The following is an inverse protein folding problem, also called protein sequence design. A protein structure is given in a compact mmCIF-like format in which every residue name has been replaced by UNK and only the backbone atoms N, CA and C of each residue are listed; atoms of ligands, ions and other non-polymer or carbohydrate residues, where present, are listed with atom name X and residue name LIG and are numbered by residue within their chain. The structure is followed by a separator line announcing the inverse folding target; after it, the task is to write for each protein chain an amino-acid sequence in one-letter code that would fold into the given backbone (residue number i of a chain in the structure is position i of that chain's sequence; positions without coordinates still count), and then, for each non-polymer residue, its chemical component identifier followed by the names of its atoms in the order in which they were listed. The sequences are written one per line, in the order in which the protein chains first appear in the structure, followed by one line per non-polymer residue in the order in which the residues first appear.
data_IF_913535392352
#
_entry.id   IF_913535392352
#
_cell.length_a   1.000
_cell.length_b   1.000
_cell.length_c   1.000
_cell.angle_alpha   90.00
_cell.angle_beta   90.00
_cell.angle_gamma   90.00
#
_symmetry.space_group_name_H-M   'P 1'
#
loop_
_entity.id
_entity.type
_entity.pdbx_description
1 polymer ?
#
# COMPACT_ATOMS: atom_id res chain seq x y z
N UNK A 1 10.54 -16.43 0.33
CA UNK A 1 11.35 -15.37 -0.35
C UNK A 1 10.84 -15.20 -1.78
N UNK A 2 10.68 -13.54 -2.15
CA UNK A 2 10.07 -13.31 -3.61
C UNK A 2 10.89 -12.35 -4.45
N UNK A 3 10.94 -12.60 -5.83
CA UNK A 3 11.56 -11.33 -6.31
C UNK A 3 10.80 -10.41 -6.73
N UNK A 4 10.67 -9.01 -6.10
CA UNK A 4 10.14 -7.83 -6.92
C UNK A 4 11.01 -7.19 -7.98
N UNK A 5 10.17 -7.11 -9.53
CA UNK A 5 10.43 -6.64 -10.11
C UNK A 5 9.97 -5.14 -10.65
N UNK A 6 9.08 -5.10 -9.57
CA UNK A 6 8.26 -2.91 -10.17
C UNK A 6 8.79 -2.15 -9.36
N UNK A 7 8.84 -1.25 -9.94
CA UNK A 7 9.43 -0.19 -8.87
C UNK A 7 8.55 0.52 -8.54
N UNK A 8 7.16 -0.03 -7.90
CA UNK A 8 5.99 0.48 -6.67
C UNK A 8 6.90 0.04 -5.45
N UNK A 9 8.03 -1.04 -5.36
CA UNK A 9 8.54 -1.14 -4.29
C UNK A 9 10.40 -0.96 -4.50
N UNK A 10 11.10 -0.95 -4.18
CA UNK A 10 12.57 -0.90 -4.54
C UNK A 10 12.74 -2.47 -5.04
N UNK A 11 13.56 -2.84 -6.08
CA UNK A 11 13.53 -4.29 -7.23
C UNK A 11 14.98 -4.82 -6.21
N UNK A 12 14.46 -5.99 -6.57
CA UNK A 12 15.42 -6.94 -5.73
C UNK A 12 14.60 -8.10 -4.97
N UNK A 13 15.46 -8.62 -4.43
CA UNK A 13 14.84 -10.15 -3.54
C UNK A 13 14.56 -9.48 -1.90
N UNK A 14 12.98 -10.17 -1.68
CA UNK A 14 12.58 -10.20 -0.38
C UNK A 14 12.39 -11.25 0.45
N UNK A 15 12.93 -11.11 1.99
CA UNK A 15 13.02 -12.73 2.58
C UNK A 15 11.40 -12.09 3.50
N UNK A 16 10.41 -13.08 2.88
CA UNK A 16 9.03 -12.66 3.23
C UNK A 16 8.66 -14.32 4.06
N UNK A 17 8.12 -14.19 5.24
CA UNK A 17 7.29 -14.85 6.38
C UNK A 17 5.48 -14.72 6.35
N UNK A 18 5.48 -15.89 6.59
CA UNK A 18 3.87 -16.05 7.13
C UNK A 18 3.77 -14.39 7.99
N UNK A 19 2.44 -14.29 7.97
CA UNK A 19 1.98 -13.42 9.12
C UNK A 19 1.43 -13.80 10.30
N UNK A 20 1.77 -13.96 11.22
CA UNK A 20 0.71 -14.35 12.90
C UNK A 20 -0.06 -13.23 13.04
N UNK A 21 -1.74 -13.31 12.90
CA UNK A 21 -2.38 -12.74 12.78
C UNK A 21 -2.73 -11.86 13.95
N UNK A 22 -1.80 -12.45 15.28
CA UNK A 22 -2.21 -11.82 16.49
C UNK A 22 -0.59 -10.76 16.67
N UNK A 23 -0.27 -10.99 15.85
CA UNK A 23 0.74 -9.66 15.88
C UNK A 23 0.32 -8.71 15.34
N UNK A 24 0.72 -7.51 16.04
CA UNK A 24 0.79 -5.98 15.81
C UNK A 24 1.99 -5.77 14.99
N UNK A 25 1.70 -5.13 13.69
CA UNK A 25 2.35 -4.39 12.54
C UNK A 25 2.91 -2.56 13.01
N UNK A 26 3.95 -2.58 12.44
CA UNK A 26 4.48 -1.33 12.50
C UNK A 26 4.66 -0.94 11.44
N UNK A 27 4.74 0.77 11.88
CA UNK A 27 5.50 1.65 10.32
C UNK A 27 6.48 0.91 9.84
N UNK A 28 6.78 0.84 8.40
CA UNK A 28 7.89 0.54 7.88
C UNK A 28 7.82 -1.30 7.62
N UNK A 29 7.19 -1.83 8.40
CA UNK A 29 6.76 -3.13 7.69
C UNK A 29 6.61 -3.23 6.37
N UNK A 30 7.22 -4.42 5.53
CA UNK A 30 6.62 -4.60 4.37
C UNK A 30 5.87 -5.68 4.35
N UNK A 31 4.55 -5.59 3.51
CA UNK A 31 3.37 -6.56 3.86
C UNK A 31 3.48 -6.84 2.17
N UNK A 32 2.93 -8.41 2.06
CA UNK A 32 2.74 -9.05 0.71
C UNK A 32 0.73 -9.56 1.21
N UNK A 33 -0.10 -8.92 -0.05
CA UNK A 33 -1.38 -9.08 0.16
C UNK A 33 -2.09 -9.39 -1.49
N UNK A 34 -2.84 -10.16 -1.05
CA UNK A 34 -3.66 -10.28 -2.08
C UNK A 34 -4.39 -8.62 -2.60
N UNK A 35 -4.81 -8.01 -4.22
CA UNK A 35 -5.27 -6.88 -4.59
C UNK A 35 -6.78 -6.94 -3.87
N UNK A 36 -6.82 -6.11 -3.13
CA UNK A 36 -8.60 -5.71 -2.73
C UNK A 36 -9.65 -5.93 -3.42
N UNK A 37 -10.91 -5.84 -2.98
CA UNK A 37 -11.61 -6.33 -4.21
C UNK A 37 -12.16 -4.92 -4.66
N UNK A 38 -12.00 -3.76 -4.17
CA UNK A 38 -12.45 -2.13 -4.50
C UNK A 38 -10.94 -1.93 -5.42
N UNK A 39 -10.41 -2.63 -5.59
CA UNK A 39 -8.43 -2.41 -6.29
C UNK A 39 -9.25 -3.38 -7.43
N UNK A 40 -9.79 -4.18 -7.56
CA UNK A 40 -10.31 -5.03 -8.73
C UNK A 40 -11.28 -4.38 -10.03
N UNK A 41 -12.09 -3.37 -8.94
CA UNK A 41 -13.01 -3.11 -9.81
C UNK A 41 -12.84 -2.57 -10.89
N UNK A 42 -12.06 -2.43 -11.95
CA UNK A 42 -11.91 -1.63 -12.81
C UNK A 42 -10.89 -2.76 -13.61
N UNK A 43 -9.97 -3.11 -12.65
CA UNK A 43 -8.88 -4.28 -13.10
C UNK A 43 -8.36 -5.77 -12.58
N UNK A 44 -8.17 -6.66 -13.42
CA UNK A 44 -7.79 -7.80 -12.76
C UNK A 44 -6.36 -7.81 -12.83
N UNK A 45 -5.90 -7.91 -11.58
CA UNK A 45 -5.01 -8.22 -10.67
C UNK A 45 -4.85 -9.50 -10.54
N UNK A 46 -3.98 -10.15 -10.74
CA UNK A 46 -3.58 -11.84 -10.48
C UNK A 46 -2.54 -12.45 -9.68
N UNK A 47 -1.35 -11.09 -8.93
CA UNK A 47 -0.34 -11.21 -8.84
C UNK A 47 -0.47 -10.12 -7.41
N UNK A 48 0.18 -11.09 -6.24
CA UNK A 48 0.09 -10.36 -4.48
C UNK A 48 0.86 -9.13 -4.93
N UNK A 49 0.34 -7.87 -3.97
CA UNK A 49 1.01 -6.59 -4.16
C UNK A 49 1.79 -6.38 -2.98
N UNK A 50 2.91 -6.33 -3.11
CA UNK A 50 4.39 -5.68 -2.32
C UNK A 50 4.14 -4.06 -1.48
N UNK A 51 3.56 -3.81 -0.60
CA UNK A 51 3.43 -2.61 -0.04
C UNK A 51 4.92 -2.67 1.63
N UNK A 52 4.86 -0.57 1.73
CA UNK A 52 5.05 -0.84 2.73
C UNK A 52 3.83 -0.37 4.03
N UNK A 53 3.78 -0.52 5.32
CA UNK A 53 2.78 0.16 5.73
C UNK A 53 3.41 1.82 6.56
N UNK A 54 2.00 2.69 6.33
CA UNK A 54 2.92 4.36 6.53
C UNK A 54 1.80 5.08 7.69
N UNK A 55 1.10 4.43 7.94
CA UNK A 55 0.08 4.49 9.03
C UNK A 55 -0.49 3.45 9.71
N UNK A 56 -0.70 3.12 10.67
CA UNK A 56 -1.27 2.64 11.82
C UNK A 56 -2.30 3.20 12.50
N UNK A 57 -3.17 2.39 13.36
CA UNK A 57 -4.18 3.14 14.55
C UNK A 57 -3.92 4.14 15.22
N UNK A 58 -4.85 4.70 15.19
CA UNK A 58 -4.79 6.16 15.46
C UNK A 58 -4.18 7.14 14.68
N UNK A 59 -3.52 6.86 13.77
CA UNK A 59 -3.08 7.85 12.52
C UNK A 59 -4.22 8.78 11.83
N UNK A 60 -4.12 10.08 11.44
CA UNK A 60 -5.22 10.35 10.44
C UNK A 60 -4.80 10.47 9.11
N UNK A 61 -5.73 9.87 8.53
CA UNK A 61 -5.51 9.88 6.88
C UNK A 61 -6.53 10.98 6.47
N UNK A 62 -6.22 12.39 5.62
CA UNK A 62 -6.24 13.37 5.01
C UNK A 62 -6.07 13.51 3.41
N UNK A 63 -7.67 13.47 2.64
CA UNK A 63 -7.01 13.45 1.41
C UNK A 63 -7.81 14.88 0.97
N UNK A 64 -6.83 15.70 0.20
CA UNK A 64 -7.66 16.89 -0.03
C UNK A 64 -6.78 17.07 -1.61
N UNK A 65 -7.73 17.98 -2.56
CA UNK A 65 -7.59 18.34 -3.78
C UNK A 65 -6.28 17.64 -4.26
N UNK A 66 -7.01 16.34 -4.38
CA UNK A 66 -6.08 14.72 -4.90
C UNK A 66 -4.57 14.78 -4.39
N UNK A 67 -4.37 15.17 -2.88
CA UNK A 67 -2.92 15.17 -2.34
C UNK A 67 -3.50 14.46 -0.78
N UNK A 68 -2.44 13.48 -0.90
CA UNK A 68 -2.39 12.38 0.76
C UNK A 68 -1.89 13.40 1.48
N UNK A 69 -2.86 13.70 3.03
CA UNK A 69 -1.60 13.56 3.71
C UNK A 69 -1.96 12.41 5.00
N UNK A 70 -1.12 12.24 5.95
CA UNK A 70 -0.82 11.25 7.33
C UNK A 70 -0.42 12.03 8.68
N UNK A 71 -0.94 12.32 9.18
CA UNK A 71 -1.26 12.90 10.38
C UNK A 71 -0.42 14.57 9.58
N UNK A 72 -1.27 14.99 8.75
CA UNK A 72 -1.06 16.41 8.58
C UNK A 72 0.61 16.77 7.73
N UNK A 73 1.07 16.01 7.17
CA UNK A 73 2.34 15.70 6.37
C UNK A 73 2.22 15.13 5.05
N UNK A 74 2.10 15.94 4.80
CA UNK A 74 2.09 15.65 3.08
C UNK A 74 2.79 14.09 2.43
N UNK A 75 2.34 13.51 1.63
CA UNK A 75 2.56 12.01 1.12
C UNK A 75 2.58 11.84 0.09
N UNK A 76 2.06 12.72 -0.86
CA UNK A 76 2.13 12.37 -2.44
C UNK A 76 0.97 12.71 -3.36
N UNK A 77 0.73 12.93 -4.45
CA UNK A 77 -0.44 12.79 -4.95
C UNK A 77 -1.03 11.64 -5.40
N UNK A 78 -2.44 11.60 -5.87
CA UNK A 78 -3.34 10.67 -6.19
C UNK A 78 -3.93 10.61 -7.66
N UNK A 79 -3.80 10.04 -8.44
CA UNK A 79 -3.10 9.94 -10.21
C UNK A 79 -4.71 10.04 -10.39
N UNK A 80 -5.34 10.69 -11.16
CA UNK A 80 -6.59 10.21 -12.10
C UNK A 80 -6.54 9.41 -12.88
N UNK A 81 -5.69 9.20 -13.15
CA UNK A 81 -5.45 8.26 -14.55
C UNK A 81 -3.94 6.98 -14.30
N UNK A 82 -4.07 6.29 -14.61
CA UNK A 82 -3.26 5.21 -14.70
C UNK A 82 -1.82 5.51 -15.95
N UNK A 83 -0.93 4.75 -15.79
CA UNK A 83 0.04 4.76 -16.88
C UNK A 83 -0.36 5.04 -18.41
N UNK A 84 -1.66 4.36 -18.69
CA UNK A 84 -1.99 4.19 -19.77
C UNK A 84 -3.17 5.29 -20.63
N UNK A 85 -3.43 5.77 -19.16
CA UNK A 85 -4.42 6.97 -19.87
C UNK A 85 -5.75 6.55 -19.14
N UNK A 86 -6.00 5.28 -18.34
CA UNK A 86 -7.45 4.93 -17.87
C UNK A 86 -7.77 5.73 -16.47
N UNK A 87 -8.85 5.85 -16.73
CA UNK A 87 -9.43 6.67 -15.43
C UNK A 87 -9.46 5.34 -14.44
N UNK A 88 -8.84 5.82 -13.16
CA UNK A 88 -8.79 4.37 -12.06
C UNK A 88 -9.65 5.34 -10.73
N UNK A 89 -10.00 4.35 -10.20
CA UNK A 89 -10.63 4.41 -8.77
C UNK A 89 -9.70 4.85 -7.57
N UNK A 90 -10.45 6.10 -7.01
CA UNK A 90 -9.25 7.10 -6.22
C UNK A 90 -10.37 6.79 -4.72
N UNK A 91 -9.66 7.38 -3.83
CA UNK A 91 -10.28 7.82 -2.05
C UNK A 91 -10.56 9.06 -2.42
N UNK A 92 -11.79 9.48 -1.99
CA UNK A 92 -12.58 10.35 -2.19
C UNK A 92 -11.68 11.69 -0.84
N UNK A 93 -11.96 12.90 -1.22
CA UNK A 93 -11.93 13.79 -0.64
C UNK A 93 -12.45 13.92 0.83
N UNK A 94 -12.04 13.60 1.94
CA UNK A 94 -11.85 13.61 3.54
C UNK A 94 -10.86 13.66 4.35
N UNK A 95 -11.47 13.10 5.61
CA UNK A 95 -10.29 12.45 6.34
C UNK A 95 -10.94 11.44 7.28
N UNK A 96 -10.56 10.95 7.77
CA UNK A 96 -10.50 9.21 8.91
C UNK A 96 -9.02 8.99 9.63
N UNK A 97 -9.61 8.20 10.46
CA UNK A 97 -8.90 7.71 11.36
C UNK A 97 -8.47 6.04 11.67
N UNK A 98 -7.33 5.73 11.40
CA UNK A 98 -6.52 4.43 11.14
C UNK A 98 -7.51 3.49 12.17
N UNK A 99 -8.37 2.55 12.17
CA UNK A 99 -8.74 1.58 12.92
C UNK A 99 -8.28 0.65 13.78
N UNK A 100 -8.21 0.09 14.45
CA UNK A 100 -7.65 -1.28 15.31
C UNK A 100 -7.71 -2.67 14.39
N UNK A 101 -6.30 -2.83 13.97
CA UNK A 101 -6.17 -4.06 12.77
C UNK A 101 -6.33 -3.35 11.59
N UNK A 102 -6.73 -1.86 11.37
CA UNK A 102 -6.36 -1.99 9.78
C UNK A 102 -4.62 -1.16 9.66
N UNK A 103 -4.27 -1.04 8.64
CA UNK A 103 -3.61 -0.63 7.86
C UNK A 103 -2.92 0.09 6.29
N UNK A 104 -2.51 1.72 6.51
CA UNK A 104 -2.17 2.02 5.15
C UNK A 104 -1.14 2.23 4.45
N UNK A 105 -0.74 1.55 3.81
CA UNK A 105 0.28 1.24 2.52
C UNK A 105 0.54 2.27 1.77
N UNK A 106 1.76 2.09 1.42
CA UNK A 106 2.39 2.98 0.32
C UNK A 106 3.61 2.38 0.05
N UNK A 107 3.20 2.62 -1.90
CA UNK A 107 4.82 2.05 -2.23
C UNK A 107 5.82 3.36 -2.20
N UNK A 108 6.74 2.95 -3.05
CA UNK A 108 8.04 3.86 -2.62
C UNK A 108 7.93 4.92 -4.08
N UNK A 109 7.36 3.96 -5.59
CA UNK A 109 7.23 4.91 -6.85
C UNK A 109 5.49 5.99 -6.54
N UNK A 110 5.72 7.14 -7.18
CA UNK A 110 4.62 7.98 -7.21
C UNK A 110 3.49 7.07 -7.92
N UNK A 111 3.32 6.58 -8.90
CA UNK A 111 2.93 6.12 -9.76
C UNK A 111 2.30 4.32 -8.96
N UNK A 112 2.46 4.10 -7.47
CA UNK A 112 2.62 2.99 -7.10
C UNK A 112 0.99 2.63 -6.97
N UNK A 113 0.13 1.62 -7.05
CA UNK A 113 -0.96 1.45 -6.99
C UNK A 113 -1.23 0.86 -5.68
N UNK A 114 -1.43 1.42 -4.92
CA UNK A 114 -1.34 1.26 -3.09
C UNK A 114 -2.85 2.12 -2.61
N UNK A 115 -2.95 1.96 -0.92
CA UNK A 115 -4.02 2.46 -0.44
C UNK A 115 -4.39 4.06 -1.00
N UNK A 116 -3.78 4.63 -1.63
CA UNK A 116 -4.52 5.94 -2.28
C UNK A 116 -5.55 5.58 -3.13
N UNK A 117 -5.91 4.17 -3.44
CA UNK A 117 -6.78 3.99 -4.30
C UNK A 117 -7.95 3.07 -3.97
N UNK A 118 -7.77 2.27 -2.74
CA UNK A 118 -8.47 1.28 -2.15
C UNK A 118 -8.61 1.61 -0.65
N UNK A 119 -7.87 2.52 -0.14
CA UNK A 119 -8.15 2.58 1.13
C UNK A 119 -7.13 1.47 2.17
N UNK A 120 -6.95 1.53 3.67
CA UNK A 120 -6.48 0.86 4.53
C UNK A 120 -6.72 -0.79 4.19
N UNK A 121 -5.84 -1.13 4.84
CA UNK A 121 -6.27 -2.52 4.59
C UNK A 121 -6.32 -3.66 6.23
N UNK A 122 -7.38 -4.35 5.91
CA UNK A 122 -7.07 -5.16 7.74
C UNK A 122 -5.98 -6.21 7.49
N UNK A 123 -5.85 -6.63 8.92
CA UNK A 123 -5.14 -7.43 8.93
C UNK A 123 -4.85 -8.92 8.90
N UNK A 124 -6.59 -9.25 8.04
CA UNK A 124 -6.82 -10.80 7.36
C UNK A 124 -6.24 -10.43 5.77
N UNK A 125 -6.14 -9.34 5.51
CA UNK A 125 -5.79 -9.14 4.09
C UNK A 125 -4.91 -9.39 3.87
N UNK A 126 -3.56 -8.91 4.96
CA UNK A 126 -1.83 -9.30 4.46
C UNK A 126 -1.87 -10.89 4.76
N UNK A 127 -0.65 -11.58 4.01
CA UNK A 127 -0.65 -12.37 3.95
C UNK A 127 0.43 -12.74 4.81
N UNK A 128 1.69 -11.99 4.04
CA UNK A 128 3.34 -12.47 4.46
C UNK A 128 3.31 -10.94 4.89
N UNK A 129 4.78 -10.57 5.64
CA UNK A 129 5.88 -9.71 6.22
C UNK A 129 7.02 -9.88 6.18
N UNK A 130 8.02 -9.56 5.46
CA UNK A 130 9.54 -9.62 5.32
C UNK A 130 10.01 -7.96 5.31
N UNK A 131 11.11 -7.79 4.47
CA UNK A 131 12.32 -6.98 4.14
C UNK A 131 13.18 -7.34 2.99
N UNK A 132 13.45 -6.22 2.41
CA UNK A 132 14.10 -6.26 1.51
C UNK A 132 15.38 -7.29 2.42
N UNK A 133 16.31 -7.81 1.20
CA UNK A 133 17.12 -8.86 1.45
C UNK A 133 18.69 -8.00 0.88
N UNK A 134 18.45 -8.63 -0.76
CA UNK A 134 19.20 -8.18 -1.76
C UNK A 134 18.41 -6.99 -2.49
N UNK A 135 18.69 -5.54 -2.45
CA UNK A 135 18.79 -4.24 -3.49
C UNK A 135 19.29 -4.99 -5.29
N UNK A 136 18.71 -4.50 -5.91
CA UNK A 136 19.05 -4.40 -7.29
C UNK A 136 19.25 -2.83 -7.83
N UNK A 137 20.62 -2.61 -8.06
CA UNK A 137 21.03 -1.67 -8.64
C UNK A 137 21.04 -1.77 -10.33
N UNK A 138 20.65 -1.25 -11.15
CA UNK A 138 20.59 -1.16 -12.84
C UNK A 138 20.72 0.16 -12.79
#
# INVERSE_FOLDING_TARGET
MILNITPSMRIGLYLMDDYDKKSKLEKGTIVLFSPPKLATKNRIYHNPLLKKIVAIHGDVIEIKNSKLFINKKYRGEIQEKDSYGNKINRLSNGSYTISPGEYFVLGEHPNSYDSRYYGALTKEEISQVGKLFIPFSF
#
